data_IF_009240049947
#
_entry.id   IF_009240049947
#
_cell.length_a   1.000
_cell.length_b   1.000
_cell.length_c   1.000
_cell.angle_alpha   90.00
_cell.angle_beta   90.00
_cell.angle_gamma   90.00
#
_symmetry.space_group_name_H-M   'P 1'
#
loop_
_entity.id
_entity.type
_entity.pdbx_description
1 polymer ?
#
# COMPACT_ATOMS: atom_id res chain seq x y z
N UNK A 1 -11.89 -21.03 2.33
CA UNK A 1 -11.84 -20.26 3.40
C UNK A 1 -11.04 -18.99 3.73
N UNK A 2 -11.89 -17.67 3.17
CA UNK A 2 -11.10 -16.35 2.73
C UNK A 2 -11.73 -15.36 4.28
N UNK A 3 -11.43 -15.74 5.64
CA UNK A 3 -10.50 -15.39 6.21
C UNK A 3 -10.16 -16.24 7.26
N UNK A 4 -8.84 -16.04 8.47
CA UNK A 4 -9.04 -15.97 9.79
C UNK A 4 -9.30 -14.68 9.94
N UNK A 5 -10.19 -14.51 10.85
CA UNK A 5 -10.59 -13.31 11.02
C UNK A 5 -9.26 -12.11 12.21
N UNK A 6 -8.90 -10.89 12.28
CA UNK A 6 -7.90 -10.46 12.67
C UNK A 6 -8.95 -9.30 13.52
N UNK A 7 -9.00 -9.27 14.59
CA UNK A 7 -9.19 -8.08 15.72
C UNK A 7 -8.44 -7.05 15.37
N UNK A 8 -9.46 -6.21 15.99
CA UNK A 8 -8.94 -4.64 16.32
C UNK A 8 -7.91 -4.85 17.62
N UNK A 9 -8.04 -5.51 18.48
CA UNK A 9 -7.04 -5.81 19.91
C UNK A 9 -5.88 -6.17 19.22
N UNK A 10 -5.73 -7.15 18.39
CA UNK A 10 -4.72 -8.05 17.63
C UNK A 10 -3.92 -7.07 16.81
N UNK A 11 -4.95 -6.64 15.90
CA UNK A 11 -3.93 -5.22 15.26
C UNK A 11 -3.22 -4.45 16.03
N UNK A 12 -3.86 -3.92 17.16
CA UNK A 12 -3.56 -2.79 18.09
C UNK A 12 -2.14 -3.28 18.60
N UNK A 13 -2.31 -4.76 19.37
CA UNK A 13 -1.21 -5.24 19.62
C UNK A 13 0.07 -5.43 18.96
N UNK A 14 -0.22 -5.55 17.78
CA UNK A 14 1.19 -5.92 16.45
C UNK A 14 1.52 -4.46 16.44
N UNK A 15 1.03 -3.41 16.36
CA UNK A 15 0.99 -1.75 15.85
C UNK A 15 1.99 -0.99 16.97
N UNK A 16 1.77 -1.66 18.33
CA UNK A 16 2.16 -1.24 19.97
C UNK A 16 3.40 -0.81 19.70
N UNK A 17 3.91 0.28 20.01
CA UNK A 17 5.51 0.65 19.99
C UNK A 17 6.04 0.68 18.15
N UNK A 18 5.41 0.68 17.58
CA UNK A 18 5.94 0.53 15.93
C UNK A 18 4.84 2.07 15.17
N UNK A 19 6.25 2.69 14.90
CA UNK A 19 5.92 3.63 13.59
C UNK A 19 5.80 2.70 11.96
N UNK A 20 4.75 2.98 11.64
CA UNK A 20 4.57 2.01 10.28
C UNK A 20 4.28 3.04 9.07
N UNK A 21 5.15 3.13 7.91
CA UNK A 21 5.09 4.02 6.91
C UNK A 21 4.55 2.50 5.36
N UNK A 22 3.16 3.07 4.92
CA UNK A 22 2.85 2.58 3.74
C UNK A 22 3.06 3.63 2.63
N UNK A 23 3.81 3.21 1.67
CA UNK A 23 3.57 3.82 0.58
C UNK A 23 2.62 3.59 -1.00
N UNK A 24 2.21 3.75 -1.54
CA UNK A 24 1.56 3.70 -2.93
C UNK A 24 0.60 3.90 -3.39
N UNK A 25 0.24 3.57 -4.31
CA UNK A 25 -0.99 4.12 -5.08
C UNK A 25 -2.25 3.97 -4.10
N UNK A 26 -3.82 4.00 -4.71
CA UNK A 26 -4.66 3.75 -4.36
C UNK A 26 -5.33 2.56 -3.70
N UNK A 27 -4.83 1.48 -4.28
CA UNK A 27 -4.60 0.12 -3.49
C UNK A 27 -3.99 0.16 -1.77
N UNK A 28 -2.88 0.62 -2.06
CA UNK A 28 -2.19 1.07 -0.21
C UNK A 28 -3.05 1.82 0.12
N UNK A 29 -3.80 2.92 -0.43
CA UNK A 29 -4.66 3.76 0.61
C UNK A 29 -5.76 3.20 1.23
N UNK A 30 -6.48 1.88 0.28
CA UNK A 30 -7.58 1.02 0.71
C UNK A 30 -6.95 0.18 1.91
N UNK A 31 -6.02 -0.50 2.17
CA UNK A 31 -5.05 -0.98 3.05
C UNK A 31 -4.77 -0.35 4.37
N UNK A 32 -4.25 1.03 3.90
CA UNK A 32 -4.03 2.21 5.43
C UNK A 32 -5.89 2.71 5.79
N UNK A 33 -6.37 2.66 5.08
CA UNK A 33 -7.96 3.16 5.40
C UNK A 33 -8.85 1.51 6.52
N UNK A 34 -8.46 0.53 5.82
CA UNK A 34 -9.03 -0.82 6.71
C UNK A 34 -8.13 -0.98 7.55
N UNK A 35 -6.63 -1.19 7.52
CA UNK A 35 -6.01 -0.42 9.09
C UNK A 35 -6.20 0.39 9.97
N UNK A 36 -6.73 1.35 9.70
CA UNK A 36 -7.34 2.79 10.36
C UNK A 36 -8.64 2.14 11.09
N UNK A 37 -9.62 1.61 10.42
CA UNK A 37 -10.84 1.11 10.50
C UNK A 37 -10.49 0.15 12.11
N UNK A 38 -9.58 -1.37 11.80
CA UNK A 38 -8.96 -2.07 12.84
C UNK A 38 -8.38 -1.13 14.19
N UNK A 39 -7.52 -0.16 13.80
CA UNK A 39 -6.74 0.56 15.08
C UNK A 39 -7.66 1.21 15.73
N UNK A 40 -8.74 1.48 14.86
CA UNK A 40 -9.81 2.37 15.57
C UNK A 40 -10.80 2.10 16.57
N UNK A 41 -10.73 0.50 16.61
CA UNK A 41 -11.71 -0.48 17.66
C UNK A 41 -12.82 -1.23 16.68
N UNK A 42 -12.18 -0.56 15.44
CA UNK A 42 -13.92 -1.52 14.17
C UNK A 42 -13.69 -2.58 13.65
N UNK A 43 -14.27 -3.51 14.27
CA UNK A 43 -13.76 -4.96 13.74
C UNK A 43 -14.67 -5.42 12.35
N UNK A 44 -15.87 -4.44 12.02
CA UNK A 44 -16.64 -4.59 10.80
C UNK A 44 -15.66 -4.41 9.77
N UNK A 45 -16.12 -4.23 8.65
CA UNK A 45 -16.04 -3.98 7.70
C UNK A 45 -15.47 -2.22 6.78
N UNK A 46 -15.07 -1.88 6.11
CA UNK A 46 -15.47 -0.43 5.51
C UNK A 46 -16.67 -0.54 4.75
N UNK A 47 -17.40 0.37 4.78
CA UNK A 47 -18.23 0.63 3.74
C UNK A 47 -17.80 1.08 2.51
N UNK A 48 -18.41 0.54 1.11
CA UNK A 48 -17.70 1.28 -0.22
C UNK A 48 -17.97 3.03 -0.06
N UNK A 49 -18.58 4.01 1.23
CA UNK A 49 -18.23 5.06 1.12
C UNK A 49 -17.57 5.70 1.78
N UNK A 50 -16.65 4.37 3.12
CA UNK A 50 -16.06 4.96 4.03
C UNK A 50 -14.58 4.59 2.94
N UNK A 51 -14.42 3.24 1.92
CA UNK A 51 -12.95 3.30 1.14
C UNK A 51 -13.16 4.06 0.16
N UNK A 52 -13.90 4.88 -0.63
CA UNK A 52 -14.18 5.67 -1.12
C UNK A 52 -14.35 7.54 -0.17
N UNK A 53 -14.19 7.34 0.21
CA UNK A 53 -14.17 8.50 1.05
C UNK A 53 -12.92 9.46 0.83
N UNK A 54 -13.51 10.98 0.62
CA UNK A 54 -12.34 11.63 0.01
C UNK A 54 -12.65 12.98 1.09
N UNK A 55 -11.87 13.28 2.42
CA UNK A 55 -11.95 14.78 2.83
C UNK A 55 -12.72 15.66 2.29
N UNK A 56 -12.45 15.63 1.41
CA UNK A 56 -12.79 17.57 0.33
C UNK A 56 -14.05 17.50 -0.29
N UNK A 57 -14.58 16.32 0.10
CA UNK A 57 -15.72 16.29 -0.35
C UNK A 57 -16.94 16.37 1.11
N UNK A 58 -16.28 15.74 2.17
CA UNK A 58 -16.77 15.32 3.23
C UNK A 58 -16.66 16.04 4.42
N UNK A 59 -15.90 16.92 4.51
CA UNK A 59 -15.35 17.86 5.26
C UNK A 59 -15.23 17.77 6.82
N UNK A 60 -15.02 15.82 6.93
CA UNK A 60 -15.18 15.08 8.20
C UNK A 60 -13.64 14.67 7.65
N UNK A 61 -12.98 14.17 8.77
CA UNK A 61 -12.04 13.06 9.14
C UNK A 61 -13.04 11.65 9.26
N UNK A 62 -12.33 10.25 8.34
CA UNK A 62 -12.86 9.23 8.55
C UNK A 62 -11.70 8.61 9.58
N UNK A 63 -12.19 7.86 10.31
CA UNK A 63 -11.77 7.88 11.63
C UNK A 63 -10.65 8.58 12.66
N UNK A 64 -10.97 9.71 12.58
CA UNK A 64 -10.24 10.79 12.85
C UNK A 64 -8.41 10.60 12.50
N UNK A 65 -8.47 10.31 11.34
CA UNK A 65 -7.08 10.55 10.64
C UNK A 65 -6.28 11.88 10.00
N UNK A 66 -4.95 12.55 10.06
CA UNK A 66 -4.69 13.48 9.58
C UNK A 66 -4.53 13.54 8.22
N UNK A 67 -4.63 14.62 7.43
CA UNK A 67 -3.82 14.62 6.53
C UNK A 67 -2.48 15.56 6.69
N UNK A 68 -1.89 15.04 6.38
CA UNK A 68 -0.38 15.92 6.51
C UNK A 68 0.11 17.18 5.31
N UNK A 69 -0.15 16.05 4.26
CA UNK A 69 0.40 16.90 3.08
C UNK A 69 -0.34 16.49 2.01
N UNK A 70 -0.96 17.33 1.03
CA UNK A 70 -1.84 17.23 -0.08
C UNK A 70 -2.16 18.05 -1.21
N UNK A 71 -1.55 17.64 -1.94
CA UNK A 71 -1.23 18.46 -3.58
C UNK A 71 -2.16 17.74 -4.81
N UNK A 72 -3.22 18.44 -5.22
CA UNK A 72 -3.89 17.80 -6.03
C UNK A 72 -4.73 19.27 -6.59
N UNK A 73 -3.85 19.29 -7.04
CA UNK A 73 -4.75 21.16 -8.30
C UNK A 73 -5.61 20.37 -8.71
N UNK A 74 -6.07 19.24 -9.18
CA UNK A 74 -7.17 18.89 -9.87
C UNK A 74 -7.43 17.07 -10.07
N UNK A 75 -8.20 16.45 -10.05
CA UNK A 75 -8.95 15.27 -9.64
C UNK A 75 -8.46 14.73 -11.04
N UNK A 76 -7.48 15.16 -11.97
CA UNK A 76 -6.59 14.38 -13.11
C UNK A 76 -5.93 13.14 -12.34
N UNK A 77 -6.35 12.00 -12.76
CA UNK A 77 -5.35 10.72 -12.41
C UNK A 77 -4.20 10.90 -12.82
N UNK A 78 -3.06 11.95 -12.40
CA UNK A 78 -2.21 12.80 -12.86
C UNK A 78 -0.78 11.97 -12.00
N UNK A 79 0.21 11.88 -12.37
CA UNK A 79 1.26 11.44 -11.93
C UNK A 79 2.22 12.76 -10.94
N UNK A 80 1.37 13.69 -10.88
CA UNK A 80 1.78 14.93 -10.24
C UNK A 80 1.18 15.07 -8.92
N UNK A 81 -0.01 14.11 -8.64
CA UNK A 81 -0.60 13.86 -7.11
C UNK A 81 0.13 13.31 -5.93
N UNK A 82 -0.04 13.89 -5.30
CA UNK A 82 1.27 14.37 -3.44
C UNK A 82 -0.32 13.96 -2.81
N UNK A 83 -0.26 13.38 -1.89
CA UNK A 83 -1.19 12.82 -0.66
C UNK A 83 -0.58 11.77 0.56
N UNK A 84 -0.16 12.62 1.65
CA UNK A 84 0.37 12.11 3.16
C UNK A 84 -0.77 12.00 4.21
N UNK A 85 -1.19 10.69 4.54
CA UNK A 85 -1.97 10.95 5.46
C UNK A 85 -1.63 9.92 7.14
N UNK A 86 -1.94 10.55 8.20
CA UNK A 86 -1.73 10.40 9.27
C UNK A 86 -2.81 9.50 9.96
N UNK A 87 -2.97 8.52 11.11
CA UNK A 87 -3.63 7.91 11.84
C UNK A 87 -2.54 7.73 13.22
N UNK A 88 -2.50 8.19 14.47
CA UNK A 88 -1.69 7.93 15.31
C UNK A 88 -2.45 7.84 16.30
N UNK A 89 -2.31 6.82 18.00
CA UNK A 89 -2.82 7.27 18.94
C UNK A 89 -1.70 7.16 19.94
N UNK A 90 -1.92 8.32 20.98
CA UNK A 90 -1.32 8.41 22.00
C UNK A 90 -1.30 7.21 23.19
N UNK A 91 -2.39 6.98 23.05
CA UNK A 91 -3.31 6.05 24.26
C UNK A 91 -3.03 4.67 23.97
N UNK A 92 -2.60 4.12 22.44
CA UNK A 92 -2.41 2.30 22.18
C UNK A 92 -1.22 2.87 21.63
N UNK A 93 -0.07 3.44 21.58
CA UNK A 93 1.19 4.41 21.35
C UNK A 93 1.25 3.49 20.00
N UNK A 94 1.15 4.08 18.72
CA UNK A 94 1.07 3.54 17.49
C UNK A 94 0.75 4.48 16.39
N UNK A 95 1.66 3.98 15.33
CA UNK A 95 1.48 5.62 14.18
C UNK A 95 1.50 4.47 12.89
N UNK A 96 0.71 5.18 12.51
CA UNK A 96 0.47 4.56 10.77
C UNK A 96 0.07 5.88 9.85
N UNK A 97 1.45 6.02 9.15
CA UNK A 97 1.27 6.78 7.96
C UNK A 97 0.92 6.68 6.24
N UNK A 98 -0.02 7.00 5.63
CA UNK A 98 0.21 6.52 4.18
C UNK A 98 0.58 7.34 3.24
N UNK A 99 1.38 7.38 2.16
CA UNK A 99 1.97 8.36 1.32
C UNK A 99 1.59 7.93 -0.41
N UNK A 100 0.89 8.66 -0.58
CA UNK A 100 0.46 8.13 -2.43
C UNK A 100 1.79 8.33 -3.35
N UNK A 101 2.16 7.40 -3.74
CA UNK A 101 3.02 7.28 -5.00
C UNK A 101 2.60 6.80 -6.18
N UNK A 102 3.03 7.43 -7.21
CA UNK A 102 2.68 7.26 -8.88
C UNK A 102 3.73 6.58 -9.53
N UNK A 103 5.14 6.32 -8.42
CA UNK A 103 6.17 5.59 -9.55
C UNK A 103 7.11 5.24 -8.45
N UNK A 104 7.74 4.26 -8.52
CA UNK A 104 8.29 3.73 -7.52
C UNK A 104 9.95 4.28 -7.19
N UNK A 105 10.16 4.92 -8.01
CA UNK A 105 11.41 6.10 -7.57
C UNK A 105 10.82 7.42 -8.09
N UNK A 106 10.70 7.96 -7.39
CA UNK A 106 10.52 9.84 -8.22
C UNK A 106 11.41 10.77 -6.86
N UNK A 107 10.89 12.44 -7.15
CA UNK A 107 11.71 13.21 -6.93
C UNK A 107 11.49 13.54 -4.94
N UNK A 108 10.54 12.96 -4.96
CA UNK A 108 9.14 12.93 -3.63
C UNK A 108 10.11 12.09 -2.49
N UNK A 109 10.05 10.55 -3.01
CA UNK A 109 10.76 9.68 -2.44
C UNK A 109 11.76 9.95 -1.87
N UNK A 110 12.61 10.67 -3.21
CA UNK A 110 14.49 11.07 -2.51
C UNK A 110 14.44 11.77 -2.10
N UNK A 111 13.85 12.60 -1.78
CA UNK A 111 14.18 14.14 -0.73
C UNK A 111 13.01 13.77 0.24
N UNK A 112 12.71 12.84 0.28
CA UNK A 112 11.92 12.02 1.99
C UNK A 112 12.74 10.72 2.87
N UNK A 113 13.93 10.82 1.88
CA UNK A 113 14.95 9.22 2.87
C UNK A 113 14.98 9.94 3.73
N UNK A 114 15.46 10.65 4.61
CA UNK A 114 15.96 11.22 5.94
C UNK A 114 14.43 11.06 7.41
N UNK A 115 13.19 11.14 6.16
CA UNK A 115 11.98 11.40 6.78
C UNK A 115 11.65 9.80 7.25
N UNK A 116 11.74 9.21 5.73
CA UNK A 116 11.11 7.34 5.96
C UNK A 116 12.59 6.63 7.12
N UNK A 117 13.96 7.37 7.43
CA UNK A 117 14.36 6.47 8.13
C UNK A 117 13.81 6.08 9.53
N UNK A 118 12.91 6.89 9.96
CA UNK A 118 12.23 7.37 11.43
C UNK A 118 11.13 6.10 11.46
N UNK A 119 10.71 5.42 10.42
CA UNK A 119 9.81 3.80 10.81
C UNK A 119 10.37 2.79 11.16
N UNK A 120 9.59 2.32 11.59
CA UNK A 120 9.97 1.06 12.13
C UNK A 120 9.83 -0.04 11.15
N UNK A 121 8.63 0.23 10.29
CA UNK A 121 8.76 -0.72 9.01
C UNK A 121 8.05 0.06 8.24
N UNK A 122 8.13 -0.21 6.86
CA UNK A 122 8.04 0.31 5.66
C UNK A 122 7.19 -0.84 4.70
N UNK A 123 5.80 -0.83 4.14
CA UNK A 123 5.67 -1.42 3.51
C UNK A 123 5.43 -0.53 2.40
N UNK A 124 5.61 -0.95 0.94
CA UNK A 124 5.60 -0.52 0.01
C UNK A 124 5.05 -1.19 -1.16
N UNK A 125 4.33 -0.48 -2.21
CA UNK A 125 3.85 -1.29 -3.84
C UNK A 125 3.92 0.36 -4.76
N UNK A 126 4.28 -0.53 -5.76
CA UNK A 126 4.30 0.46 -6.81
C UNK A 126 4.08 -0.59 -8.33
N UNK A 127 3.05 -0.37 -9.07
CA UNK A 127 3.63 -1.39 -10.29
C UNK A 127 2.38 -0.72 -11.67
N UNK A 128 0.99 -0.23 -10.79
CA UNK A 128 0.23 -0.08 -11.47
C UNK A 128 0.43 1.07 -12.80
N UNK A 129 0.99 1.97 -11.84
CA UNK A 129 0.94 3.95 -12.76
C UNK A 129 2.18 3.60 -13.39
N UNK A 130 3.26 2.93 -12.61
CA UNK A 130 4.49 2.70 -13.66
C UNK A 130 4.04 2.39 -14.98
N UNK A 131 3.34 0.97 -14.90
CA UNK A 131 3.69 0.53 -16.15
C UNK A 131 2.06 0.71 -17.39
N UNK A 132 1.30 1.88 -16.25
CA UNK A 132 -0.06 2.09 -17.66
C UNK A 132 0.22 3.66 -17.34
N UNK A 133 0.89 4.33 -16.96
CA UNK A 133 1.34 6.25 -17.09
C UNK A 133 2.73 6.50 -17.47
N UNK A 134 3.52 5.84 -17.12
CA UNK A 134 5.11 6.46 -18.05
C UNK A 134 5.13 5.51 -19.12
N UNK A 135 4.25 5.15 -19.84
CA UNK A 135 4.92 4.28 -21.17
C UNK A 135 5.82 3.27 -21.42
N UNK A 136 5.72 2.38 -20.08
CA UNK A 136 6.93 1.11 -19.88
C UNK A 136 6.43 0.15 -20.17
N UNK A 137 6.32 0.30 -21.42
CA UNK A 137 5.52 -0.98 -22.60
C UNK A 137 6.25 -2.48 -22.15
N UNK A 138 7.55 -2.50 -21.46
CA UNK A 138 8.33 -3.87 -20.85
C UNK A 138 8.42 -3.76 -19.54
N UNK A 139 8.21 -2.73 -18.29
CA UNK A 139 8.43 -2.88 -17.44
C UNK A 139 10.09 -2.50 -17.07
N UNK A 140 10.76 -2.44 -18.17
CA UNK A 140 12.19 -1.82 -17.91
C UNK A 140 12.58 -0.75 -16.82
N UNK A 141 12.19 0.00 -17.15
CA UNK A 141 12.25 1.45 -16.40
C UNK A 141 11.57 1.74 -14.83
N UNK A 142 10.94 0.60 -14.56
CA UNK A 142 10.13 -0.07 -13.84
C UNK A 142 10.99 -0.60 -12.79
N UNK A 143 12.03 -1.91 -13.33
CA UNK A 143 12.79 -2.54 -12.36
C UNK A 143 14.09 -1.55 -12.47
N UNK A 144 14.69 -0.89 -13.49
CA UNK A 144 15.96 -0.27 -13.06
C UNK A 144 15.12 0.84 -12.10
N UNK A 145 14.34 1.33 -11.51
CA UNK A 145 13.55 2.38 -10.65
C UNK A 145 13.57 2.17 -9.09
N UNK A 146 13.04 0.47 -9.55
CA UNK A 146 12.97 -0.78 -7.69
C UNK A 146 14.34 -0.94 -7.60
N UNK A 147 15.28 -0.89 -7.88
CA UNK A 147 16.35 -1.32 -8.02
C UNK A 147 16.98 -0.21 -6.99
N UNK A 148 17.29 1.39 -8.10
CA UNK A 148 17.32 2.93 -7.62
C UNK A 148 16.94 2.67 -5.93
N UNK A 149 15.31 2.34 -6.17
CA UNK A 149 14.50 2.28 -4.62
C UNK A 149 15.09 2.19 -3.46
N UNK A 150 15.19 0.44 -4.16
CA UNK A 150 15.66 -0.32 -3.22
C UNK A 150 17.34 -0.21 -2.60
N UNK A 151 17.90 0.43 -3.04
CA UNK A 151 19.54 0.46 -2.96
C UNK A 151 19.63 1.86 -2.04
N UNK A 152 18.70 2.47 -2.15
CA UNK A 152 18.24 3.73 -1.39
C UNK A 152 17.99 3.65 -0.11
N UNK A 153 16.96 2.63 -0.34
CA UNK A 153 16.21 2.52 1.24
C UNK A 153 16.67 1.89 2.19
N UNK A 154 17.01 0.63 1.33
CA UNK A 154 17.75 -0.70 2.58
C UNK A 154 18.97 0.03 3.36
N UNK A 155 19.63 1.14 2.88
CA UNK A 155 20.75 2.34 3.71
C UNK A 155 20.34 2.65 5.18
N UNK A 156 18.85 3.30 4.35
CA UNK A 156 18.11 3.60 5.95
C UNK A 156 16.95 2.89 6.70
N UNK A 157 16.80 2.04 6.20
CA UNK A 157 15.86 0.90 6.52
C UNK A 157 15.73 -0.04 6.46
N UNK A 158 15.62 -1.45 7.61
CA UNK A 158 15.93 -2.99 7.32
C UNK A 158 14.67 -3.56 7.03
N UNK A 159 13.45 -2.61 7.04
CA UNK A 159 12.36 -4.08 7.15
C UNK A 159 11.35 -3.26 6.61
N UNK A 160 11.67 -3.48 5.44
CA UNK A 160 11.00 -3.19 4.04
C UNK A 160 10.51 -4.66 3.74
N UNK A 161 9.03 -4.25 3.93
CA UNK A 161 8.13 -5.00 3.16
C UNK A 161 7.39 -4.62 1.25
N UNK A 162 7.77 -5.61 0.52
CA UNK A 162 7.05 -5.39 -0.73
C UNK A 162 6.26 -5.75 -0.83
N UNK A 163 4.58 -5.13 -1.27
CA UNK A 163 3.08 -5.43 -1.96
C UNK A 163 3.21 -6.16 -3.37
N UNK A 164 3.20 -7.30 -3.20
CA UNK A 164 2.64 -7.96 -4.38
C UNK A 164 1.01 -7.77 -4.65
N UNK A 165 1.06 -7.28 -6.03
CA UNK A 165 -0.54 -7.57 -6.58
C UNK A 165 -0.30 -8.10 -7.09
N UNK A 166 -2.07 -9.38 -6.97
CA UNK A 166 -2.14 -10.20 -8.46
C UNK A 166 -2.95 -9.20 -9.94
N UNK A 167 -2.59 -9.45 -10.87
CA UNK A 167 -3.48 -8.91 -11.45
C UNK A 167 -4.95 -9.23 -11.17
N UNK A 168 -5.99 -8.81 -12.11
CA UNK A 168 -7.27 -8.80 -11.71
C UNK A 168 -8.23 -9.96 -13.05
N UNK A 169 -7.29 -9.69 -14.18
CA UNK A 169 -7.56 -10.90 -14.84
C UNK A 169 -6.39 -10.62 -15.90
N UNK A 170 -6.29 -11.60 -16.45
CA UNK A 170 -5.05 -11.61 -17.84
C UNK A 170 -5.36 -10.61 -19.11
N UNK A 171 -6.81 -10.49 -19.18
CA UNK A 171 -7.08 -10.02 -20.66
C UNK A 171 -6.70 -8.66 -21.04
N UNK A 172 -6.04 -7.73 -19.97
CA UNK A 172 -5.57 -6.38 -19.84
C UNK A 172 -3.72 -6.57 -20.25
N UNK A 173 -3.69 -5.75 -21.19
CA UNK A 173 -2.02 -5.51 -21.34
C UNK A 173 -1.76 -5.10 -20.23
N UNK A 174 -2.13 -4.06 -19.14
CA UNK A 174 -1.34 -3.51 -18.12
C UNK A 174 -1.63 -5.19 -17.09
N UNK A 175 -2.22 -5.92 -16.95
CA UNK A 175 -2.35 -7.39 -16.43
C UNK A 175 -1.41 -8.09 -16.78
N UNK A 176 -1.20 -8.40 -18.11
CA UNK A 176 -0.16 -9.35 -19.01
C UNK A 176 1.19 -8.43 -17.80
N UNK A 177 1.36 -7.37 -18.33
CA UNK A 177 2.66 -6.72 -17.60
C UNK A 177 2.91 -7.57 -16.36
N UNK A 178 2.17 -6.57 -15.37
CA UNK A 178 1.69 -7.16 -14.40
C UNK A 178 2.48 -8.79 -13.59
N UNK A 179 1.91 -9.29 -14.45
CA UNK A 179 2.03 -11.21 -14.38
C UNK A 179 3.88 -11.26 -14.96
N UNK A 180 4.13 -10.55 -16.11
CA UNK A 180 5.40 -10.47 -16.48
C UNK A 180 6.43 -9.95 -15.66
N UNK A 181 6.34 -9.11 -14.76
CA UNK A 181 6.83 -8.42 -13.67
C UNK A 181 6.94 -9.24 -12.34
N UNK A 182 6.07 -9.77 -12.25
CA UNK A 182 5.95 -10.98 -10.90
C UNK A 182 7.38 -11.70 -10.78
N UNK A 183 8.13 -12.21 -11.24
CA UNK A 183 9.34 -13.16 -11.01
C UNK A 183 10.49 -11.89 -11.00
N UNK A 184 10.76 -11.43 -12.12
CA UNK A 184 11.80 -10.10 -11.94
C UNK A 184 11.84 -8.88 -10.58
N UNK A 185 10.50 -8.68 -9.98
CA UNK A 185 10.47 -7.92 -8.51
C UNK A 185 11.21 -8.99 -7.76
N UNK A 186 10.31 -10.33 -7.90
CA UNK A 186 10.73 -10.93 -6.62
C UNK A 186 12.06 -11.85 -6.44
N UNK A 187 12.99 -11.62 -7.77
CA UNK A 187 14.32 -11.42 -7.74
C UNK A 187 15.15 -10.90 -7.27
N UNK A 188 14.47 -9.37 -7.75
CA UNK A 188 15.20 -8.00 -7.32
C UNK A 188 14.65 -7.85 -5.62
N UNK A 189 14.16 -8.05 -5.38
CA UNK A 189 13.42 -7.99 -3.38
C UNK A 189 14.74 -9.12 -2.90
N UNK A 190 14.75 -10.30 -3.23
CA UNK A 190 15.76 -11.29 -2.72
C UNK A 190 16.78 -10.93 -2.89
N UNK A 191 17.34 -10.06 -3.97
CA UNK A 191 19.10 -9.62 -3.79
C UNK A 191 18.88 -8.72 -2.48
N UNK A 192 18.21 -8.16 -2.44
CA UNK A 192 17.99 -6.94 -1.58
C UNK A 192 17.57 -6.83 -0.01
N UNK A 193 17.17 -8.45 0.30
CA UNK A 193 16.97 -8.71 1.44
C UNK A 193 15.95 -8.34 2.47
N UNK A 194 14.79 -8.18 0.73
CA UNK A 194 12.96 -7.54 1.62
C UNK A 194 12.15 -8.54 1.79
N UNK A 195 11.49 -8.52 2.47
CA UNK A 195 10.41 -9.32 3.00
C UNK A 195 9.32 -8.76 1.48
N UNK A 196 8.44 -9.70 1.12
CA UNK A 196 7.30 -9.81 0.30
C UNK A 196 6.04 -9.96 0.54
N UNK A 197 5.01 -9.31 0.98
CA UNK A 197 3.81 -10.03 0.38
C UNK A 197 3.41 -10.15 -0.38
N UNK A 198 3.55 -11.49 -0.89
CA UNK A 198 3.15 -12.10 -1.81
C UNK A 198 1.60 -12.42 -2.08
N UNK A 199 0.59 -11.52 -2.69
CA UNK A 199 -0.75 -11.57 -2.68
C UNK A 199 -1.26 -12.54 -4.48
N UNK A 200 -0.08 -12.88 -5.36
CA UNK A 200 -0.62 -13.79 -6.15
C UNK A 200 -1.36 -14.96 -6.49
N UNK A 201 -1.71 -15.57 -5.32
CA UNK A 201 -2.56 -16.32 -5.05
C UNK A 201 -4.36 -15.79 -4.73
N UNK A 202 -4.36 -14.79 -4.88
CA UNK A 202 -5.79 -14.00 -5.08
C UNK A 202 -5.88 -13.93 -6.40
N UNK A 203 -5.26 -14.09 -7.51
CA UNK A 203 -5.54 -13.70 -8.83
C UNK A 203 -6.77 -13.88 -9.73
N UNK A 204 -7.30 -15.59 -8.66
CA UNK A 204 -8.49 -15.91 -9.05
C UNK A 204 -9.79 -15.54 -8.64
N UNK A 205 -9.72 -15.01 -7.17
CA UNK A 205 -10.82 -14.78 -6.04
C UNK A 205 -11.12 -12.89 -6.95
N UNK A 206 -12.50 -13.77 -7.79
CA UNK A 206 -12.80 -11.69 -8.30
C UNK A 206 -13.66 -11.62 -7.56
N UNK A 207 -14.42 -12.19 -6.79
CA UNK A 207 -15.62 -11.77 -5.58
C UNK A 207 -14.76 -10.61 -4.73
N UNK A 208 -13.75 -10.39 -4.56
CA UNK A 208 -12.85 -9.59 -3.80
C UNK A 208 -12.65 -8.41 -4.70
N UNK A 209 -12.63 -7.80 -5.69
CA UNK A 209 -12.59 -6.97 -6.57
C UNK A 209 -13.51 -6.07 -6.99
N UNK A 210 -13.35 -4.85 -7.32
CA UNK A 210 -14.04 -4.01 -7.71
C UNK A 210 -14.63 -3.86 -9.24
N UNK A 211 -16.22 -3.71 -9.32
CA UNK A 211 -16.25 -3.26 -10.91
C UNK A 211 -15.19 -3.27 -11.92
N UNK A 212 -13.93 -2.45 -11.51
CA UNK A 212 -12.84 -1.67 -12.50
C UNK A 212 -12.03 -2.74 -12.86
N UNK A 213 -11.89 -3.67 -12.16
CA UNK A 213 -10.92 -4.75 -12.39
C UNK A 213 -9.67 -4.38 -11.71
N UNK A 214 -9.40 -3.65 -10.59
CA UNK A 214 -8.13 -2.69 -10.57
C UNK A 214 -8.16 -2.27 -9.18
N UNK A 215 -9.28 -2.19 -8.12
CA UNK A 215 -9.52 -1.99 -7.37
C UNK A 215 -9.98 -3.06 -6.36
N UNK A 216 -9.80 -3.37 -4.88
CA UNK A 216 -10.75 -4.16 -4.41
C UNK A 216 -11.50 -3.50 -3.70
N UNK A 217 -13.03 -4.97 -3.38
CA UNK A 217 -13.87 -4.52 -2.34
C UNK A 217 -13.32 -4.14 -1.05
N UNK A 218 -14.51 -4.19 -0.13
CA UNK A 218 -14.20 -4.00 1.24
C UNK A 218 -13.45 -4.95 1.98
N UNK A 219 -14.47 -6.38 1.25
CA UNK A 219 -13.76 -7.68 2.40
C UNK A 219 -12.47 -7.92 1.25
N UNK A 220 -11.92 -7.45 -0.14
CA UNK A 220 -10.52 -7.37 -0.84
C UNK A 220 -9.41 -6.94 0.21
N UNK A 221 -9.67 -5.68 0.85
CA UNK A 221 -9.18 -5.25 1.21
C UNK A 221 -8.82 -5.77 2.72
N UNK A 222 -10.10 -6.06 3.66
CA UNK A 222 -9.71 -6.86 4.40
C UNK A 222 -9.00 -8.15 4.45
N UNK A 223 -8.99 -9.09 3.62
CA UNK A 223 -8.31 -9.77 3.39
C UNK A 223 -6.63 -9.48 3.18
N UNK A 224 -6.81 -8.41 2.35
CA UNK A 224 -4.79 -7.96 2.25
C UNK A 224 -4.34 -7.43 3.90
N UNK A 225 -5.62 -6.91 4.48
CA UNK A 225 -4.85 -6.61 5.79
C UNK A 225 -4.60 -7.67 6.98
N UNK A 226 -5.69 -8.98 6.83
CA UNK A 226 -5.09 -10.15 7.46
C UNK A 226 -4.16 -10.42 7.15
N UNK A 227 -3.28 -10.40 5.67
CA UNK A 227 -2.00 -11.40 5.56
C UNK A 227 -1.05 -10.60 5.45
N UNK A 228 -1.48 -9.20 5.43
CA UNK A 228 -0.09 -7.98 6.16
C UNK A 228 -0.18 -8.25 7.61
N UNK A 229 -1.20 -8.49 8.31
CA UNK A 229 -1.16 -8.36 10.23
C UNK A 229 -0.50 -9.66 10.79
N UNK A 230 -0.71 -11.11 9.53
CA UNK A 230 -0.44 -12.11 9.88
C UNK A 230 1.39 -12.18 9.84
N UNK A 231 1.76 -11.25 8.63
CA UNK A 231 3.35 -11.22 8.01
C UNK A 231 4.34 -10.46 9.41
N UNK A 232 3.58 -9.34 9.55
CA UNK A 232 4.32 -8.54 10.61
C UNK A 232 4.08 -9.23 12.22
N UNK A 233 2.92 -10.20 12.37
CA UNK A 233 3.06 -11.18 13.75
C UNK A 233 4.76 -11.56 13.73
N UNK A 234 5.47 -12.39 12.33
CA UNK A 234 6.54 -12.65 12.30
C UNK A 234 7.30 -12.35 12.62
N UNK A 235 7.48 -10.69 11.79
CA UNK A 235 8.90 -10.09 11.71
C UNK A 235 8.87 -8.86 12.96
#
# INVERSE_FOLDING_TARGET
MITSDVTSEEVRKIFKGKKVLIIGDSICRGIYKDLCCLLSGKDGLLSIDELRFNRRINNKTLFDHEIIDFCTIDRTNNINNVEKRRFSSAEYDYHLDYWFCSRVWNRSISNSLSYIEQYNYILMQSIIWDLSRYNDRYGKFYLENLDVCLSNMKKINKNITWIIIPPSDSSTNLNKLILQMHLPILEILKFYDCASLDLYHLKNHSNIRSTDGIHFTPTGHRVISCHLIKLMSNL
#
